data_IF_140789542955
#
_entry.id   IF_140789542955
#
_cell.length_a   1.000
_cell.length_b   1.000
_cell.length_c   1.000
_cell.angle_alpha   90.00
_cell.angle_beta   90.00
_cell.angle_gamma   90.00
#
_symmetry.space_group_name_H-M   'P 1'
#
loop_
_entity.id
_entity.type
_entity.pdbx_description
1 polymer ?
#
# COMPACT_ATOMS: atom_id res chain seq x y z
N UNK A 1 -1.06 -10.06 -7.91
CA UNK A 1 -0.25 -8.30 -7.68
C UNK A 1 -0.32 -7.66 -6.77
N UNK A 2 -0.05 -6.97 -6.09
CA UNK A 2 0.06 -5.74 -5.27
C UNK A 2 0.16 -4.35 -5.81
N UNK A 3 -0.70 -3.73 -5.05
CA UNK A 3 -1.24 -1.83 -5.60
C UNK A 3 -1.31 -1.53 -4.32
N UNK A 4 -0.09 -0.21 -4.51
CA UNK A 4 -0.63 0.82 -3.31
C UNK A 4 -0.99 2.31 -4.27
N UNK A 5 -2.33 2.47 -3.70
CA UNK A 5 -3.17 3.23 -3.97
C UNK A 5 -3.32 4.38 -2.87
N UNK A 6 -2.98 5.62 -4.01
CA UNK A 6 -3.45 7.03 -3.13
C UNK A 6 -4.53 7.61 -3.49
N UNK A 7 -5.48 7.80 -2.07
CA UNK A 7 -6.96 8.73 -2.59
C UNK A 7 -6.69 9.78 -2.24
N UNK A 8 -6.91 10.99 -2.88
CA UNK A 8 -7.00 12.30 -2.77
C UNK A 8 -7.99 12.61 -1.81
N UNK A 9 -8.99 12.15 -1.34
CA UNK A 9 -10.54 12.50 -1.15
C UNK A 9 -9.85 12.65 0.92
N UNK A 10 -10.55 13.67 1.24
CA UNK A 10 -10.53 13.50 2.87
C UNK A 10 -12.40 13.66 2.59
N UNK A 11 -13.11 13.04 4.20
CA UNK A 11 -12.77 11.90 4.08
C UNK A 11 -12.39 11.02 3.18
N UNK A 12 -11.96 9.98 2.99
CA UNK A 12 -11.81 8.77 2.21
C UNK A 12 -13.07 8.17 1.40
N UNK A 13 -13.15 8.11 0.16
CA UNK A 13 -14.76 7.62 -0.47
C UNK A 13 -14.54 5.92 -0.54
N UNK A 14 -15.11 5.33 -1.14
CA UNK A 14 -15.43 3.67 -1.96
C UNK A 14 -13.94 4.14 -2.98
N UNK A 15 -13.21 3.00 -3.26
CA UNK A 15 -12.41 3.13 -4.21
C UNK A 15 -12.91 1.25 -4.76
N UNK A 16 -12.62 1.76 -6.51
CA UNK A 16 -13.01 0.43 -7.17
C UNK A 16 -11.57 0.08 -7.72
N UNK A 17 -11.12 -1.34 -7.23
CA UNK A 17 -10.10 -2.00 -8.16
C UNK A 17 -10.05 -2.40 -9.28
N UNK A 18 -11.14 -2.07 -10.20
CA UNK A 18 -11.16 -2.72 -11.52
C UNK A 18 -10.83 -1.36 -12.44
N UNK A 19 -10.48 -0.36 -11.33
CA UNK A 19 -10.70 0.91 -11.88
C UNK A 19 -8.77 1.41 -11.64
N UNK A 20 -8.17 0.77 -10.92
CA UNK A 20 -6.83 1.28 -10.81
C UNK A 20 -6.20 1.23 -12.05
N UNK A 21 -5.64 2.60 -11.57
CA UNK A 21 -4.86 3.46 -13.08
C UNK A 21 -4.01 4.39 -12.54
N UNK A 22 -2.69 4.96 -13.49
CA UNK A 22 -1.96 5.73 -13.23
C UNK A 22 -2.44 6.97 -12.88
N UNK A 23 -1.87 8.25 -12.53
CA UNK A 23 -2.44 9.54 -11.77
C UNK A 23 -3.11 10.24 -12.79
N UNK A 24 -2.24 10.48 -14.36
CA UNK A 24 -2.34 11.01 -15.52
C UNK A 24 -4.06 10.43 -16.04
N UNK A 25 -4.01 9.48 -16.21
CA UNK A 25 -5.18 8.58 -16.66
C UNK A 25 -6.10 8.80 -16.13
N UNK A 26 -6.16 8.79 -14.17
CA UNK A 26 -7.01 8.73 -13.34
C UNK A 26 -7.51 10.06 -13.34
N UNK A 27 -6.87 11.54 -13.66
CA UNK A 27 -7.26 12.49 -13.58
C UNK A 27 -8.37 12.57 -14.73
N UNK A 28 -7.70 12.49 -15.67
CA UNK A 28 -8.63 12.28 -17.03
C UNK A 28 -9.90 11.58 -16.86
N UNK A 29 -9.94 10.81 -16.22
CA UNK A 29 -11.29 9.96 -15.58
C UNK A 29 -12.00 10.39 -14.77
N UNK A 30 -11.35 11.84 -14.16
CA UNK A 30 -11.70 12.34 -12.82
C UNK A 30 -12.01 11.04 -11.97
N UNK A 31 -11.24 10.19 -11.79
CA UNK A 31 -10.91 9.23 -10.41
C UNK A 31 -10.48 9.59 -9.62
N UNK A 32 -10.53 10.07 -8.25
CA UNK A 32 -9.84 10.74 -7.11
C UNK A 32 -8.75 10.04 -6.62
N UNK A 33 -8.50 8.71 -6.95
CA UNK A 33 -6.99 7.79 -6.40
C UNK A 33 -6.42 7.51 -7.63
N UNK A 34 -5.23 7.00 -7.50
CA UNK A 34 -4.56 6.05 -8.37
C UNK A 34 -3.12 5.09 -7.87
N UNK A 35 -2.66 4.58 -8.43
CA UNK A 35 -1.85 4.10 -8.16
C UNK A 35 -0.50 4.68 -8.31
N UNK A 36 0.14 4.46 -7.19
CA UNK A 36 1.55 4.77 -7.00
C UNK A 36 2.85 3.71 -6.80
N UNK A 37 1.82 2.71 -6.66
CA UNK A 37 3.30 1.68 -6.79
C UNK A 37 2.65 0.33 -6.92
N UNK A 38 3.57 -0.40 -7.93
CA UNK A 38 2.59 -2.02 -8.07
C UNK A 38 4.19 -3.29 -7.83
N UNK A 39 3.55 -4.59 -7.13
CA UNK A 39 4.68 -5.52 -6.84
C UNK A 39 4.05 -6.89 -7.44
N UNK A 40 4.82 -7.42 -7.68
CA UNK A 40 4.96 -9.03 -8.00
C UNK A 40 5.14 -9.78 -6.64
N UNK A 41 4.86 -10.73 -6.55
CA UNK A 41 5.16 -12.03 -6.18
C UNK A 41 7.25 -11.89 -5.75
N UNK A 42 7.71 -11.47 -7.26
CA UNK A 42 8.96 -11.60 -7.21
C UNK A 42 9.62 -10.26 -6.89
N UNK A 43 8.75 -9.29 -7.11
CA UNK A 43 9.63 -7.81 -6.63
C UNK A 43 9.16 -7.31 -4.91
N UNK A 44 8.63 -8.54 -4.34
CA UNK A 44 8.42 -7.96 -2.94
C UNK A 44 8.43 -9.72 -2.40
N UNK A 45 9.56 -10.54 -2.48
CA UNK A 45 9.95 -11.50 -1.83
C UNK A 45 9.68 -11.70 -0.12
N UNK A 46 9.68 -10.28 0.22
CA UNK A 46 9.08 -10.28 1.69
C UNK A 46 9.21 -8.73 2.45
N UNK A 47 8.75 -8.61 3.61
CA UNK A 47 7.92 -6.96 4.07
C UNK A 47 9.34 -6.28 3.65
N UNK A 48 8.59 -4.85 2.90
CA UNK A 48 9.44 -3.70 2.52
C UNK A 48 8.63 -2.35 3.19
N UNK A 49 9.29 -2.08 3.35
CA UNK A 49 8.89 -0.27 3.47
C UNK A 49 9.00 0.93 2.37
N UNK A 50 7.56 1.42 1.75
CA UNK A 50 7.09 2.00 1.10
C UNK A 50 7.38 3.44 1.75
N UNK A 51 8.13 4.15 0.72
CA UNK A 51 7.66 5.96 1.08
C UNK A 51 6.69 6.23 -0.27
N UNK A 52 5.84 6.77 0.42
CA UNK A 52 4.91 7.32 -0.56
C UNK A 52 5.01 8.91 -0.88
N UNK A 53 5.13 9.07 -2.21
CA UNK A 53 4.79 10.84 -2.41
C UNK A 53 6.54 11.03 -2.72
N UNK A 54 7.56 9.91 -2.89
CA UNK A 54 8.73 10.50 -3.32
C UNK A 54 9.56 10.49 -4.68
N UNK A 55 8.44 10.73 -5.77
CA UNK A 55 8.43 10.53 -7.54
C UNK A 55 9.60 9.26 -7.94
N UNK A 56 9.67 8.17 -6.76
CA UNK A 56 10.22 6.81 -7.25
C UNK A 56 9.12 6.24 -8.93
N UNK A 57 9.48 5.43 -9.36
CA UNK A 57 8.73 4.20 -10.27
C UNK A 57 8.77 3.09 -9.79
N UNK A 58 8.02 2.58 -9.83
CA UNK A 58 7.81 1.37 -9.17
C UNK A 58 6.54 0.15 -9.64
N UNK A 59 7.08 -0.57 -10.35
CA UNK A 59 6.30 -1.72 -11.03
C UNK A 59 5.56 -0.39 -12.23
N UNK A 60 6.15 -0.08 -12.70
CA UNK A 60 5.44 0.99 -14.11
C UNK A 60 4.49 2.16 -13.49
N UNK A 61 4.52 2.01 -12.56
CA UNK A 61 4.00 3.55 -11.82
C UNK A 61 4.90 4.52 -11.09
N UNK A 62 4.29 5.83 -11.38
CA UNK A 62 5.07 7.17 -10.56
C UNK A 62 4.63 6.94 -8.65
N UNK A 63 5.79 7.25 -8.59
CA UNK A 63 4.99 7.44 -7.09
C UNK A 63 5.09 8.46 -6.71
N UNK A 64 4.06 9.61 -7.49
CA UNK A 64 4.22 11.55 -7.56
C UNK A 64 4.39 12.29 -6.36
N UNK A 65 4.90 13.27 -6.58
CA UNK A 65 5.62 14.08 -4.85
C UNK A 65 4.08 14.17 -4.35
N UNK A 66 3.92 14.02 -3.04
CA UNK A 66 2.87 14.61 -2.50
C UNK A 66 2.66 16.26 -2.39
N UNK A 67 1.73 16.94 -2.34
CA UNK A 67 1.67 18.19 -2.01
C UNK A 67 1.81 18.16 -0.38
N UNK A 68 2.54 19.46 -0.02
CA UNK A 68 3.02 19.37 1.35
C UNK A 68 1.52 20.04 1.97
N UNK A 69 1.18 20.20 3.10
CA UNK A 69 0.03 20.56 3.93
C UNK A 69 -1.61 19.74 3.24
N UNK A 70 -1.00 19.10 2.07
CA UNK A 70 -2.68 18.37 1.56
C UNK A 70 -2.52 17.08 2.21
N UNK A 71 -3.74 16.47 2.74
CA UNK A 71 -3.94 15.64 3.43
C UNK A 71 -4.44 14.06 2.36
N UNK A 72 -3.96 12.98 2.46
CA UNK A 72 -3.60 11.94 1.79
C UNK A 72 -4.20 10.58 2.16
N UNK A 73 -5.42 9.90 1.67
CA UNK A 73 -5.28 8.60 2.13
C UNK A 73 -4.56 6.86 1.38
N UNK A 74 -4.35 6.32 2.08
CA UNK A 74 -3.68 5.27 1.31
C UNK A 74 -4.26 3.75 1.71
N UNK A 75 -4.51 2.77 0.21
CA UNK A 75 -4.52 1.76 0.39
C UNK A 75 -3.45 0.49 -0.44
N UNK A 76 -3.89 -0.19 0.32
CA UNK A 76 -3.51 -1.63 0.04
C UNK A 76 -4.02 -2.61 -1.38
N UNK A 77 -4.27 -3.00 -1.83
CA UNK A 77 -5.01 -3.78 -3.09
C UNK A 77 -3.87 -5.34 -3.41
N UNK A 78 -4.35 -6.39 -2.73
CA UNK A 78 -3.97 -7.76 -3.17
C UNK A 78 -4.73 -8.22 -4.16
N UNK A 79 -4.72 -8.25 -5.02
CA UNK A 79 -5.35 -9.03 -6.24
C UNK A 79 -4.94 -10.54 -6.63
N UNK A 80 -5.47 -11.41 -6.61
CA UNK A 80 -5.18 -12.96 -6.99
C UNK A 80 -5.88 -13.52 -8.24
N UNK A 81 -4.98 -13.94 -9.50
CA UNK A 81 -5.53 -14.30 -10.20
C UNK A 81 -6.07 -15.92 -9.95
N UNK A 82 -6.86 -16.58 -10.59
CA UNK A 82 -7.47 -17.94 -10.51
C UNK A 82 -7.77 -18.41 -12.19
N UNK A 83 -6.73 -19.04 -13.06
CA UNK A 83 -6.69 -19.64 -14.15
C UNK A 83 -6.97 -18.39 -15.24
N UNK A 84 -6.25 -17.02 -14.94
CA UNK A 84 -5.93 -16.12 -15.83
C UNK A 84 -6.85 -14.98 -15.31
N UNK A 85 -8.15 -14.66 -14.91
CA UNK A 85 -8.80 -13.97 -14.26
C UNK A 85 -8.76 -13.98 -12.85
N UNK A 86 -8.70 -12.47 -12.39
CA UNK A 86 -9.15 -11.95 -11.24
C UNK A 86 -10.12 -12.76 -9.97
N UNK A 87 -9.59 -13.22 -9.28
CA UNK A 87 -10.77 -14.30 -8.38
C UNK A 87 -10.69 -13.54 -6.78
N UNK A 88 -9.99 -13.08 -6.30
CA UNK A 88 -9.87 -12.55 -4.80
C UNK A 88 -9.21 -11.33 -4.95
N UNK A 89 -9.75 -10.12 -4.38
CA UNK A 89 -9.37 -9.36 -3.66
C UNK A 89 -9.13 -8.78 -2.46
N UNK A 90 -8.17 -8.53 -1.48
CA UNK A 90 -8.17 -8.05 -0.32
C UNK A 90 -7.85 -6.49 -0.05
N UNK A 91 -8.30 -5.94 0.34
CA UNK A 91 -7.92 -4.19 0.63
C UNK A 91 -7.88 -4.28 2.57
N UNK A 92 -6.79 -3.11 2.34
CA UNK A 92 -6.32 -2.56 3.18
C UNK A 92 -6.25 -1.52 3.67
N UNK A 93 -6.37 -0.79 4.12
CA UNK A 93 -6.68 1.35 4.39
C UNK A 93 -5.78 1.61 5.35
N UNK A 94 -4.94 2.17 4.94
CA UNK A 94 -4.19 2.82 5.91
C UNK A 94 -5.38 4.13 5.74
N UNK A 95 -4.78 4.93 8.00
CA UNK A 95 -5.01 6.32 8.25
C UNK A 95 -4.28 6.83 8.74
N UNK A 96 -3.55 8.59 7.99
CA UNK A 96 -2.54 8.73 8.35
C UNK A 96 -3.10 9.27 10.02
N UNK A 97 -1.75 9.77 10.89
CA UNK A 97 -0.18 9.36 10.49
C UNK A 97 -0.12 8.27 10.92
N UNK A 98 -0.21 6.89 10.18
CA UNK A 98 1.07 5.67 10.71
C UNK A 98 2.17 5.38 9.94
N UNK A 99 3.33 5.01 10.95
CA UNK A 99 4.15 4.22 10.87
C UNK A 99 3.46 3.11 10.28
N UNK A 100 4.26 2.30 9.24
CA UNK A 100 3.95 0.89 8.78
C UNK A 100 5.49 0.06 9.40
N UNK A 101 4.46 -1.01 10.45
CA UNK A 101 5.35 -1.63 11.07
C UNK A 101 5.05 -2.81 10.73
N UNK A 102 5.43 -3.40 9.42
CA UNK A 102 5.15 -4.98 9.19
C UNK A 102 5.98 -6.05 10.49
N UNK A 103 5.22 -6.96 11.19
CA UNK A 103 5.06 -7.83 12.23
C UNK A 103 6.19 -7.44 13.20
N UNK A 104 6.00 -7.39 14.61
CA UNK A 104 6.84 -7.35 15.39
C UNK A 104 6.04 -9.08 16.28
N UNK A 105 6.68 -9.95 15.61
CA UNK A 105 6.82 -11.50 17.17
C UNK A 105 7.66 -10.54 17.74
N UNK A 106 7.63 -10.25 18.67
CA UNK A 106 8.41 -10.48 19.76
C UNK A 106 8.07 -11.96 20.35
N UNK A 107 8.40 -12.74 20.49
CA UNK A 107 8.78 -13.68 21.39
C UNK A 107 9.21 -13.35 22.55
N UNK A 108 8.81 -13.06 23.12
CA UNK A 108 9.80 -12.91 24.80
C UNK A 108 10.66 -14.03 25.37
N UNK A 109 11.36 -13.34 25.31
CA UNK A 109 12.27 -14.34 25.77
C UNK A 109 13.06 -13.50 27.33
N UNK A 110 12.72 -14.43 28.16
CA UNK A 110 13.25 -13.61 29.64
C UNK A 110 14.75 -14.02 29.14
N UNK A 111 15.63 -12.81 29.77
CA UNK A 111 17.06 -12.52 30.04
C UNK A 111 17.68 -12.55 31.06
N UNK A 112 17.14 -13.32 31.94
CA UNK A 112 17.68 -13.46 33.11
C UNK A 112 17.43 -15.36 33.98
N UNK A 113 18.94 -15.49 33.70
CA UNK A 113 19.28 -16.67 34.06
C UNK A 113 19.31 -16.31 35.84
N UNK A 114 18.50 -16.59 36.66
CA UNK A 114 18.70 -16.93 38.33
C UNK A 114 17.75 -17.79 38.80
N UNK A 115 18.27 -18.79 38.65
CA UNK A 115 17.92 -20.08 39.60
C UNK A 115 18.12 -19.47 41.30
N UNK A 116 16.97 -19.50 41.85
CA UNK A 116 16.68 -19.39 43.26
C UNK A 116 15.72 -20.96 43.82
N UNK A 117 15.88 -21.94 44.28
CA UNK A 117 15.49 -22.99 44.68
C UNK A 117 13.46 -22.80 44.84
#
# INVERSE_FOLDING_TARGET
RYYVVVDEREPAGATNWTELTDKVTANKQKIPYYVAASFSADTLPGPRKVRIGDGSVIGGYLNYPLVKGKKYNYEIYSIWELQGKPAVVARQRGQHPFHFTFFETRTWAPKDGTHTW
#
